data_IF_732654686465
#
_entry.id   IF_732654686465
#
_cell.length_a   1.000
_cell.length_b   1.000
_cell.length_c   1.000
_cell.angle_alpha   90.00
_cell.angle_beta   90.00
_cell.angle_gamma   90.00
#
_symmetry.space_group_name_H-M   'P 1'
#
loop_
_entity.id
_entity.type
_entity.pdbx_description
1 polymer ?
#
# COMPACT_ATOMS: atom_id res chain seq x y z
N UNK A 1 -4.86 10.70 -4.51
CA UNK A 1 -4.78 9.79 -5.72
C UNK A 1 -5.73 8.99 -4.53
N UNK A 2 -6.81 7.73 -5.26
CA UNK A 2 -7.82 7.60 -3.93
C UNK A 2 -7.00 6.25 -3.57
N UNK A 3 -7.85 5.38 -2.33
CA UNK A 3 -7.32 4.31 -1.24
C UNK A 3 -7.40 3.42 -2.24
N UNK A 4 -6.05 2.24 -1.99
CA UNK A 4 -6.10 1.39 -2.70
C UNK A 4 -6.99 0.33 -2.51
N UNK A 5 -7.60 0.40 -1.22
CA UNK A 5 -8.55 -0.82 -0.55
C UNK A 5 -9.72 -0.43 -1.38
N UNK A 6 -10.34 1.14 -1.35
CA UNK A 6 -11.85 1.26 -2.55
C UNK A 6 -11.62 1.59 -3.81
N UNK A 7 -10.13 1.42 -4.29
CA UNK A 7 -10.17 1.23 -5.93
C UNK A 7 -10.00 -0.46 -6.23
N UNK A 8 -9.32 -1.12 -5.38
CA UNK A 8 -9.44 -2.33 -5.19
C UNK A 8 -11.13 -3.36 -5.34
N UNK A 9 -11.90 -2.65 -4.27
CA UNK A 9 -12.97 -3.21 -4.19
C UNK A 9 -14.26 -2.25 -5.59
N UNK A 10 -13.65 -1.44 -6.39
CA UNK A 10 -14.35 -0.95 -7.37
C UNK A 10 -13.92 -1.74 -8.44
N UNK A 11 -12.85 -2.01 -8.75
CA UNK A 11 -12.73 -2.79 -9.66
C UNK A 11 -13.41 -4.14 -9.53
N UNK A 12 -12.95 -5.14 -8.52
CA UNK A 12 -13.82 -5.91 -8.45
C UNK A 12 -15.51 -6.26 -8.70
N UNK A 13 -16.06 -4.88 -8.56
CA UNK A 13 -17.60 -4.44 -8.85
C UNK A 13 -17.57 -4.33 -10.06
N UNK A 14 -16.74 -3.95 -11.51
CA UNK A 14 -16.69 -3.63 -12.46
C UNK A 14 -16.48 -5.03 -13.24
N UNK A 15 -15.55 -6.18 -12.74
CA UNK A 15 -15.04 -7.08 -13.26
C UNK A 15 -16.10 -8.15 -13.04
N UNK A 16 -17.35 -8.10 -12.25
CA UNK A 16 -18.40 -8.85 -11.99
C UNK A 16 -19.91 -8.02 -11.59
N UNK A 17 -20.25 -7.41 -13.17
CA UNK A 17 -21.42 -6.18 -12.91
C UNK A 17 -22.84 -7.25 -12.40
N UNK A 18 -23.05 -8.74 -12.91
CA UNK A 18 -23.95 -9.30 -12.58
C UNK A 18 -24.34 -9.94 -11.31
N UNK A 19 -23.18 -9.36 -10.47
CA UNK A 19 -23.32 -9.49 -8.93
C UNK A 19 -23.06 -8.10 -8.38
N UNK A 20 -23.79 -7.34 -8.05
CA UNK A 20 -24.10 -5.95 -7.33
C UNK A 20 -23.90 -6.22 -5.76
N UNK A 21 -22.46 -5.48 -5.34
CA UNK A 21 -22.20 -5.60 -4.18
C UNK A 21 -22.55 -4.48 -3.50
N UNK A 22 -23.81 -4.77 -3.00
CA UNK A 22 -24.40 -4.05 -1.55
C UNK A 22 -23.63 -2.97 -0.80
N UNK A 23 -24.20 -2.11 -0.37
CA UNK A 23 -23.23 -0.77 0.34
C UNK A 23 -22.29 -1.58 1.52
N UNK A 24 -23.36 -2.59 2.25
CA UNK A 24 -22.72 -2.73 3.36
C UNK A 24 -21.71 -3.90 3.31
N UNK A 25 -21.35 -4.43 2.07
CA UNK A 25 -20.62 -4.92 1.70
C UNK A 25 -19.50 -4.95 1.29
N UNK A 26 -19.70 -3.49 0.34
CA UNK A 26 -18.19 -2.94 0.29
C UNK A 26 -17.63 -2.04 1.02
N UNK A 27 -18.31 -2.10 2.14
CA UNK A 27 -18.09 -1.29 3.49
C UNK A 27 -16.95 -2.68 4.35
N UNK A 28 -17.02 -4.04 4.38
CA UNK A 28 -16.69 -4.93 4.66
C UNK A 28 -15.74 -5.52 4.24
N UNK A 29 -15.69 -5.23 2.70
CA UNK A 29 -14.59 -5.47 1.85
C UNK A 29 -13.67 -4.74 1.85
N UNK A 30 -14.13 -3.33 1.89
CA UNK A 30 -12.53 -1.92 2.19
C UNK A 30 -12.09 -2.47 3.32
N UNK A 31 -12.71 -2.81 4.79
CA UNK A 31 -11.84 -2.99 5.54
C UNK A 31 -11.32 -4.22 5.68
N UNK A 32 -11.39 -5.16 5.73
CA UNK A 32 -11.26 -6.54 4.92
C UNK A 32 -9.86 -6.36 4.04
N UNK A 33 -9.85 -5.86 2.93
CA UNK A 33 -8.59 -5.15 2.14
C UNK A 33 -7.60 -4.27 2.73
N UNK A 34 -8.11 -3.30 3.76
CA UNK A 34 -7.14 -2.37 4.50
C UNK A 34 -6.43 -3.42 5.74
N UNK A 35 -7.26 -4.16 6.20
CA UNK A 35 -6.60 -5.02 7.26
C UNK A 35 -5.02 -6.49 6.80
N UNK A 36 -5.91 -6.41 5.59
CA UNK A 36 -4.96 -7.04 4.57
C UNK A 36 -3.53 -6.17 4.53
N UNK A 37 -3.53 -5.08 4.07
CA UNK A 37 -2.45 -4.79 3.61
C UNK A 37 -1.42 -4.13 4.90
N UNK A 38 -1.78 -4.30 6.42
CA UNK A 38 -1.23 -3.80 7.64
C UNK A 38 0.10 -4.51 7.50
N UNK A 39 0.26 -6.20 7.38
CA UNK A 39 1.56 -6.17 7.42
C UNK A 39 2.04 -6.10 6.68
N UNK A 40 1.74 -5.44 4.91
CA UNK A 40 2.34 -5.12 4.35
C UNK A 40 3.16 -3.35 4.99
N UNK A 41 2.64 -2.83 5.00
CA UNK A 41 2.23 -1.34 5.39
C UNK A 41 3.94 -1.35 7.02
N UNK A 42 3.76 -2.30 7.54
CA UNK A 42 4.40 -2.58 8.83
C UNK A 42 5.84 -2.98 8.30
N UNK A 43 5.99 -3.92 7.70
CA UNK A 43 7.25 -4.00 6.92
C UNK A 43 7.33 -3.46 6.02
N UNK A 44 7.15 -2.39 5.32
CA UNK A 44 7.64 -1.49 4.70
C UNK A 44 8.14 -0.18 5.52
N UNK A 45 7.33 0.27 6.80
CA UNK A 45 7.75 0.94 7.43
C UNK A 45 8.92 0.82 8.15
N UNK A 46 9.24 -0.41 8.82
CA UNK A 46 10.64 -1.12 9.06
C UNK A 46 11.31 -1.28 8.60
N UNK A 47 11.42 -1.48 6.84
CA UNK A 47 12.33 -1.51 5.75
C UNK A 47 12.93 -0.13 5.52
N UNK A 48 11.58 0.77 5.61
CA UNK A 48 12.12 2.52 4.80
C UNK A 48 12.79 2.95 6.50
N UNK A 49 12.61 2.74 7.63
CA UNK A 49 13.30 3.08 8.74
C UNK A 49 14.93 2.94 8.52
N UNK A 50 15.15 1.30 8.61
CA UNK A 50 16.44 0.29 8.18
C UNK A 50 17.52 1.06 6.85
N UNK A 51 16.64 2.03 6.08
CA UNK A 51 17.07 2.90 5.27
C UNK A 51 17.84 3.64 5.49
N UNK A 52 17.04 4.51 6.40
CA UNK A 52 17.63 5.76 6.91
C UNK A 52 18.47 6.07 8.11
N UNK A 53 18.38 4.68 9.02
CA UNK A 53 19.49 4.44 10.05
C UNK A 53 20.49 4.17 9.60
N UNK A 54 20.78 3.40 8.41
CA UNK A 54 21.96 2.95 7.83
C UNK A 54 23.46 3.83 7.40
N UNK A 55 23.82 3.87 8.72
CA UNK A 55 25.61 4.42 8.13
C UNK A 55 26.00 4.02 6.82
N UNK A 56 26.06 4.93 5.85
CA UNK A 56 26.33 5.35 4.75
C UNK A 56 28.06 4.59 4.26
N UNK A 57 28.15 4.03 5.03
CA UNK A 57 29.69 3.36 4.65
C UNK A 57 29.70 2.01 4.10
N UNK A 58 28.72 1.65 3.72
CA UNK A 58 28.82 -0.14 3.42
C UNK A 58 28.87 0.23 2.09
N UNK A 59 29.70 -0.33 1.43
CA UNK A 59 30.05 -0.21 -0.50
C UNK A 59 29.22 -0.70 -1.05
N UNK A 60 28.01 -0.37 -1.27
CA UNK A 60 26.95 -0.75 -1.42
C UNK A 60 25.67 -0.30 -2.02
N UNK A 61 25.43 0.16 -3.28
CA UNK A 61 25.08 1.39 -3.91
C UNK A 61 23.49 0.59 -3.63
N UNK A 62 22.76 -0.35 -2.59
CA UNK A 62 21.79 -1.34 -2.95
C UNK A 62 20.75 0.00 -2.08
N UNK A 63 20.97 0.66 -1.22
CA UNK A 63 19.80 2.06 -0.25
C UNK A 63 19.31 3.04 -1.11
N UNK A 64 19.71 3.15 -2.18
CA UNK A 64 18.70 4.23 -3.26
C UNK A 64 17.90 3.29 -3.93
N UNK A 65 18.29 2.30 -4.34
CA UNK A 65 17.39 0.97 -5.17
C UNK A 65 16.44 0.52 -4.53
N UNK A 66 16.80 0.63 -2.96
CA UNK A 66 15.29 -0.28 -2.00
C UNK A 66 14.44 1.03 -2.19
N UNK A 67 15.05 2.24 -1.39
CA UNK A 67 14.26 3.32 -1.30
C UNK A 67 13.42 3.61 -2.51
N UNK A 68 13.84 3.18 -3.75
CA UNK A 68 13.02 3.35 -4.36
C UNK A 68 12.01 2.31 -5.08
N UNK A 69 12.42 1.52 -4.98
CA UNK A 69 11.15 0.44 -4.51
C UNK A 69 10.17 0.74 -3.36
N UNK A 70 10.78 1.31 -2.54
CA UNK A 70 10.22 1.55 -1.48
C UNK A 70 8.62 2.52 -1.99
N UNK A 71 9.29 3.37 -2.71
CA UNK A 71 8.63 4.38 -3.12
C UNK A 71 7.52 4.31 -4.04
N UNK A 72 7.55 3.19 -4.79
CA UNK A 72 6.66 2.62 -6.21
C UNK A 72 5.85 1.72 -5.21
N UNK A 73 5.69 1.19 -4.34
CA UNK A 73 4.98 0.37 -3.37
C UNK A 73 3.88 1.11 -2.41
N UNK A 74 4.55 2.20 -1.80
CA UNK A 74 3.94 3.40 -1.01
C UNK A 74 2.29 3.33 -1.79
N UNK A 75 1.87 3.97 -3.22
CA UNK A 75 0.63 3.98 -3.26
C UNK A 75 0.24 3.09 -3.55
N UNK A 76 0.72 1.41 -3.64
CA UNK A 76 -0.32 -0.01 -3.44
C UNK A 76 -0.65 -0.21 -2.28
N UNK A 77 -0.33 0.73 -0.80
CA UNK A 77 -0.42 -0.18 0.24
C UNK A 77 -1.06 1.18 1.02
N UNK A 78 -0.27 2.73 1.06
CA UNK A 78 -1.80 3.55 1.65
C UNK A 78 -2.10 4.34 0.59
N UNK A 79 -3.42 4.98 1.68
CA UNK A 79 -4.04 5.85 0.77
C UNK A 79 -3.42 6.97 0.47
N UNK A 80 -3.96 8.11 -0.53
CA UNK A 80 -2.59 9.50 -0.99
C UNK A 80 -2.97 10.34 0.63
N UNK A 81 -3.97 9.87 1.31
CA UNK A 81 -3.81 11.23 2.49
C UNK A 81 -2.89 10.77 3.35
N UNK A 82 -2.32 9.51 3.18
CA UNK A 82 -1.32 8.76 4.58
C UNK A 82 0.50 9.19 3.46
N UNK A 83 0.09 9.15 2.40
CA UNK A 83 1.49 9.96 1.65
C UNK A 83 1.43 11.27 1.84
N UNK A 84 2.63 11.51 2.67
CA UNK A 84 2.59 13.12 2.32
C UNK A 84 3.33 13.49 1.03
N UNK A 85 3.08 15.06 0.85
CA UNK A 85 3.89 15.91 0.03
C UNK A 85 5.01 16.18 -0.15
#
# INVERSE_FOLDING_TARGET
MSDPAIEAVRRMSTAAPDEPISFNEAGRLIAAAREALKPIREKWEELYAASEDGDSDSEGNWDGGMLHVLDLLAPLIFPSEELKP
#
